data_IF_810675558470
#
_entry.id   IF_810675558470
#
_cell.length_a   1.000
_cell.length_b   1.000
_cell.length_c   1.000
_cell.angle_alpha   90.00
_cell.angle_beta   90.00
_cell.angle_gamma   90.00
#
_symmetry.space_group_name_H-M   'P 1'
#
loop_
_entity.id
_entity.type
_entity.pdbx_description
1 polymer ?
#
# COMPACT_ATOMS: atom_id res chain seq x y z
N UNK A 1 -18.50 -3.73 3.84
CA UNK A 1 -17.58 -3.68 5.44
C UNK A 1 -17.42 -4.74 5.42
N UNK A 2 -15.84 -5.13 6.11
CA UNK A 2 -15.14 -6.11 6.16
C UNK A 2 -14.38 -5.72 7.69
N UNK A 3 -14.01 -6.94 8.36
CA UNK A 3 -13.65 -7.13 9.07
C UNK A 3 -12.12 -7.30 9.06
N UNK A 4 -11.33 -6.37 9.53
CA UNK A 4 -9.64 -6.08 9.28
C UNK A 4 -8.82 -7.09 10.02
N UNK A 5 -7.71 -7.99 9.06
CA UNK A 5 -6.96 -8.66 9.91
C UNK A 5 -5.67 -8.04 9.90
N UNK A 6 -4.80 -8.48 11.13
CA UNK A 6 -3.62 -8.43 10.75
C UNK A 6 -2.80 -9.62 10.52
N UNK A 7 -2.69 -9.71 8.71
CA UNK A 7 -1.86 -10.25 7.83
C UNK A 7 -0.48 -10.62 8.44
N UNK A 8 0.32 -9.70 8.77
CA UNK A 8 1.38 -9.69 9.08
C UNK A 8 2.05 -8.62 10.25
N UNK A 9 3.06 -8.80 11.22
CA UNK A 9 3.60 -8.07 11.78
C UNK A 9 5.33 -7.96 11.27
N UNK A 10 5.46 -6.96 10.92
CA UNK A 10 7.41 -6.36 10.97
C UNK A 10 7.96 -6.78 11.86
N UNK A 11 9.06 -7.41 12.01
CA UNK A 11 10.32 -7.34 12.88
C UNK A 11 10.67 -5.95 13.62
N UNK A 12 10.68 -6.03 15.14
CA UNK A 12 11.33 -5.00 15.44
C UNK A 12 11.01 -4.04 15.49
N UNK A 13 9.37 -3.83 15.09
CA UNK A 13 8.38 -2.74 15.27
C UNK A 13 7.62 -2.45 16.30
N UNK A 14 6.91 -1.22 16.47
CA UNK A 14 6.02 -1.02 17.91
C UNK A 14 4.87 -2.27 17.67
N UNK A 15 4.56 -2.97 16.89
CA UNK A 15 2.74 -3.75 16.79
C UNK A 15 3.77 -4.70 17.30
N UNK A 16 4.88 -5.35 16.92
CA UNK A 16 5.55 -6.92 17.59
C UNK A 16 6.00 -6.47 19.05
N UNK A 17 6.55 -5.32 19.04
CA UNK A 17 6.94 -5.19 20.83
C UNK A 17 5.73 -4.75 21.35
N UNK A 18 4.71 -4.27 21.17
CA UNK A 18 3.12 -4.05 21.68
C UNK A 18 2.56 -5.95 21.82
N UNK A 19 3.22 -6.92 20.94
CA UNK A 19 2.68 -8.12 21.05
C UNK A 19 1.14 -8.50 19.70
N UNK A 20 0.94 -7.40 18.99
CA UNK A 20 0.50 -8.13 18.43
C UNK A 20 1.03 -8.88 17.19
N UNK A 21 0.12 -10.40 16.78
CA UNK A 21 0.02 -11.34 16.07
C UNK A 21 -0.23 -11.20 14.70
N UNK A 22 0.07 -11.95 13.78
CA UNK A 22 -1.02 -12.26 12.65
C UNK A 22 -1.73 -13.06 12.95
N UNK A 23 -2.66 -13.28 12.06
CA UNK A 23 -4.43 -13.13 12.31
C UNK A 23 -5.32 -12.35 13.73
N UNK A 24 -4.89 -11.88 14.32
CA UNK A 24 -5.83 -10.93 15.25
C UNK A 24 -6.88 -9.94 14.26
N UNK A 25 -7.65 -10.08 14.95
CA UNK A 25 -8.73 -8.95 14.06
C UNK A 25 -8.70 -7.83 14.57
N UNK A 26 -8.66 -6.76 13.96
CA UNK A 26 -9.33 -5.34 14.76
C UNK A 26 -10.68 -5.27 14.36
N UNK A 27 -11.11 -4.79 15.68
CA UNK A 27 -12.42 -4.70 16.06
C UNK A 27 -12.55 -2.85 16.29
N UNK A 28 -11.54 -2.26 17.24
CA UNK A 28 -11.55 -0.58 17.27
C UNK A 28 -10.19 -0.36 17.40
N UNK A 29 -9.82 0.88 17.45
CA UNK A 29 -8.41 1.82 17.94
C UNK A 29 -9.10 3.25 18.52
N UNK A 30 -8.68 2.99 19.57
CA UNK A 30 -9.48 4.16 20.36
C UNK A 30 -10.52 4.07 20.82
N UNK A 31 -11.89 5.03 20.65
CA UNK A 31 -12.79 4.33 21.44
C UNK A 31 -13.66 4.37 19.41
N UNK A 32 -13.05 4.30 18.67
CA UNK A 32 -13.31 3.96 16.84
C UNK A 32 -13.69 2.53 16.62
N UNK A 33 -14.96 2.00 16.21
CA UNK A 33 -14.98 0.67 16.17
C UNK A 33 -14.41 0.78 13.94
N UNK A 34 -13.65 -0.03 14.07
CA UNK A 34 -13.28 -0.08 12.33
C UNK A 34 -14.51 -0.96 11.52
N UNK A 35 -14.68 -0.62 10.44
CA UNK A 35 -15.31 -1.71 9.57
C UNK A 35 -14.36 -2.12 8.52
N UNK A 36 -13.52 -1.52 8.41
CA UNK A 36 -12.58 -2.05 6.74
C UNK A 36 -10.88 -1.48 7.26
N UNK A 37 -10.21 -1.78 6.52
CA UNK A 37 -8.47 -1.85 6.36
C UNK A 37 -8.51 -0.32 5.98
N UNK A 38 -9.01 0.34 5.32
CA UNK A 38 -9.43 2.19 5.10
C UNK A 38 -9.29 2.94 6.48
N UNK A 39 -10.61 2.52 7.14
CA UNK A 39 -10.74 2.95 8.70
C UNK A 39 -9.56 2.80 9.62
N UNK A 40 -8.68 1.73 9.19
CA UNK A 40 -8.00 1.14 10.56
C UNK A 40 -6.56 1.95 10.27
N UNK A 41 -6.43 2.28 8.74
CA UNK A 41 -5.14 2.97 8.30
C UNK A 41 -5.77 4.66 8.19
N UNK A 42 -6.68 5.17 8.22
CA UNK A 42 -6.69 6.34 8.89
C UNK A 42 -7.08 6.88 10.02
N UNK A 43 -7.36 6.29 11.09
CA UNK A 43 -6.83 5.77 12.40
C UNK A 43 -5.80 5.99 13.13
N UNK A 44 -4.83 5.10 12.68
CA UNK A 44 -3.35 5.33 13.22
C UNK A 44 -2.56 6.22 12.45
N UNK A 45 -3.21 6.82 11.40
CA UNK A 45 -2.37 8.04 10.53
C UNK A 45 -3.36 9.41 11.58
N UNK A 46 -4.02 9.59 11.76
CA UNK A 46 -4.48 10.80 12.36
C UNK A 46 -3.69 10.76 14.14
N UNK A 47 -3.41 9.19 14.56
CA UNK A 47 -3.15 9.45 15.73
C UNK A 47 -1.77 9.28 15.56
N UNK A 48 -0.62 9.64 14.32
CA UNK A 48 0.81 9.52 14.24
C UNK A 48 1.73 10.42 15.16
N UNK A 49 2.40 9.38 16.39
CA UNK A 49 3.26 10.39 17.37
C UNK A 49 2.63 9.99 18.49
N UNK A 50 1.49 9.34 18.44
CA UNK A 50 1.18 8.61 20.20
C UNK A 50 0.72 7.32 20.07
N UNK A 51 0.49 6.78 21.40
CA UNK A 51 0.23 5.27 21.27
C UNK A 51 -1.57 5.34 21.48
N UNK A 52 -1.76 4.37 20.37
CA UNK A 52 -3.69 3.88 20.05
C UNK A 52 -3.93 2.65 20.94
N UNK A 53 -4.58 2.59 21.06
CA UNK A 53 -5.16 1.46 21.73
C UNK A 53 -6.07 0.67 20.91
N UNK A 54 -5.19 -0.35 20.44
CA UNK A 54 -6.05 -1.35 18.98
C UNK A 54 -6.84 -2.59 20.15
N UNK A 55 -8.32 -2.33 20.01
CA UNK A 55 -8.83 -3.74 21.00
C UNK A 55 -9.27 -4.45 19.63
N UNK A 56 -8.28 -6.24 19.60
CA UNK A 56 -8.28 -6.87 18.94
C UNK A 56 -9.05 -8.67 19.12
N UNK A 57 -9.34 -9.24 18.42
CA UNK A 57 -9.72 -10.47 18.75
C UNK A 57 -8.94 -11.50 18.63
N UNK A 58 -8.40 -12.18 19.23
CA UNK A 58 -7.53 -13.41 18.66
C UNK A 58 -7.77 -14.79 19.61
N UNK A 59 -8.06 -15.72 19.16
CA UNK A 59 -8.50 -16.95 19.84
C UNK A 59 -9.79 -16.85 20.59
N UNK A 60 -10.57 -15.93 20.16
CA UNK A 60 -12.26 -15.68 20.90
C UNK A 60 -12.14 -14.60 21.92
N UNK A 61 -11.00 -14.51 22.39
CA UNK A 61 -10.76 -13.36 23.12
C UNK A 61 -10.59 -12.27 22.71
N UNK A 62 -11.11 -10.76 23.51
CA UNK A 62 -10.73 -9.19 22.84
C UNK A 62 -9.59 -9.25 23.97
N UNK A 63 -8.67 -8.60 23.23
CA UNK A 63 -7.35 -8.03 23.70
C UNK A 63 -7.35 -6.68 23.46
N UNK A 64 -7.32 -5.72 24.62
CA UNK A 64 -6.69 -4.33 24.17
C UNK A 64 -4.63 -4.63 24.28
N UNK A 65 -4.43 -3.68 23.28
CA UNK A 65 -2.96 -3.23 23.03
C UNK A 65 -2.51 -2.48 22.65
N UNK A 66 -1.56 -1.84 23.27
CA UNK A 66 -1.42 -0.05 23.37
C UNK A 66 -0.08 -0.18 22.33
N UNK A 67 -0.39 0.72 21.05
CA UNK A 67 0.79 0.91 19.60
C UNK A 67 1.19 1.85 19.94
N UNK A 68 2.34 2.08 19.46
CA UNK A 68 2.75 3.61 18.94
C UNK A 68 2.77 3.59 17.55
N UNK A 69 2.05 4.86 17.71
CA UNK A 69 1.96 4.82 16.05
C UNK A 69 3.22 6.08 15.61
N UNK A 70 4.12 5.91 14.97
CA UNK A 70 5.29 6.46 14.67
C UNK A 70 5.32 7.75 13.76
N UNK A 71 6.19 8.87 13.85
CA UNK A 71 5.65 9.92 12.76
C UNK A 71 6.52 9.41 11.44
N UNK A 72 7.36 8.68 11.55
CA UNK A 72 8.43 8.21 10.42
C UNK A 72 8.50 6.95 10.53
N UNK A 73 8.25 6.08 10.13
CA UNK A 73 8.21 4.48 9.87
C UNK A 73 10.03 4.42 9.53
N UNK A 74 10.87 3.34 9.71
CA UNK A 74 12.07 3.06 8.89
C UNK A 74 11.86 2.28 7.94
N UNK A 75 12.30 2.45 7.35
CA UNK A 75 12.62 1.62 5.42
C UNK A 75 13.28 0.20 6.65
N UNK A 76 12.95 -0.82 6.08
CA UNK A 76 13.40 -2.07 5.99
C UNK A 76 14.65 -2.26 4.89
N UNK A 77 15.78 -2.56 5.25
CA UNK A 77 16.78 -2.36 4.41
C UNK A 77 17.39 -3.91 4.53
N UNK A 78 17.41 -4.70 3.62
CA UNK A 78 17.66 -6.34 3.59
C UNK A 78 18.78 -6.50 2.16
N UNK A 79 19.88 -6.69 2.45
CA UNK A 79 20.71 -7.15 1.80
C UNK A 79 20.74 -8.61 1.11
N UNK A 80 20.30 -8.93 0.15
CA UNK A 80 20.15 -9.86 -0.74
C UNK A 80 21.39 -11.53 -0.07
N UNK A 81 21.08 -11.94 0.31
CA UNK A 81 21.96 -13.23 0.29
C UNK A 81 22.15 -14.36 -0.33
N UNK A 82 22.95 -15.24 -1.10
CA UNK A 82 23.17 -16.02 -1.98
C UNK A 82 22.19 -17.36 -1.61
N UNK A 83 21.49 -17.06 -2.74
CA UNK A 83 20.55 -18.28 -2.64
C UNK A 83 18.97 -17.90 -2.24
N UNK A 84 18.94 -16.67 -1.88
CA UNK A 84 17.55 -15.96 -1.29
C UNK A 84 16.61 -16.06 -3.08
N UNK A 85 15.33 -16.04 -2.41
CA UNK A 85 14.15 -16.09 -2.97
C UNK A 85 12.66 -15.02 -2.31
N UNK A 86 12.61 -14.07 -3.25
CA UNK A 86 11.50 -13.00 -2.86
C UNK A 86 10.32 -13.30 -1.68
N UNK A 87 10.00 -14.90 -2.03
CA UNK A 87 9.37 -15.63 -0.75
C UNK A 87 9.86 -16.13 0.06
N UNK A 88 11.11 -16.38 0.21
CA UNK A 88 11.79 -16.49 1.51
C UNK A 88 12.50 -15.09 2.11
N UNK A 89 12.95 -14.32 1.72
CA UNK A 89 13.07 -12.75 2.16
C UNK A 89 11.54 -12.40 2.73
N UNK A 90 10.65 -12.16 1.63
CA UNK A 90 9.46 -11.94 2.51
C UNK A 90 8.65 -12.45 3.82
N UNK A 91 9.04 -14.09 3.75
CA UNK A 91 8.86 -14.85 4.70
C UNK A 91 9.85 -13.82 6.19
N UNK A 92 10.56 -13.98 6.26
CA UNK A 92 11.86 -13.73 6.94
C UNK A 92 11.66 -12.03 7.55
N UNK A 93 11.28 -11.52 7.13
CA UNK A 93 11.27 -9.43 6.97
C UNK A 93 9.63 -9.54 7.37
N UNK A 94 8.93 -10.63 7.63
CA UNK A 94 7.24 -9.71 7.71
C UNK A 94 7.01 -9.37 6.76
N UNK A 95 7.21 -9.26 5.42
CA UNK A 95 6.43 -8.53 4.22
C UNK A 95 5.46 -9.87 3.25
N UNK A 96 4.69 -9.33 2.94
CA UNK A 96 4.18 -9.75 1.55
C UNK A 96 5.17 -10.11 0.09
N UNK A 97 5.11 -10.97 -0.38
CA UNK A 97 6.00 -11.24 -1.51
C UNK A 97 5.92 -10.45 -2.81
N UNK A 98 4.81 -10.05 -2.66
CA UNK A 98 4.51 -8.81 -3.47
C UNK A 98 5.48 -7.50 -3.33
N UNK A 99 5.49 -6.88 -2.17
CA UNK A 99 6.38 -5.94 -1.68
C UNK A 99 7.99 -5.84 -1.64
N UNK A 100 8.62 -7.17 -1.46
CA UNK A 100 9.66 -8.00 -2.22
C UNK A 100 9.98 -7.70 -3.71
N UNK A 101 8.62 -8.17 -4.33
CA UNK A 101 9.60 -8.30 -6.06
C UNK A 101 9.52 -6.63 -6.29
N UNK A 102 8.55 -5.28 -5.50
CA UNK A 102 8.31 -4.71 -6.12
C UNK A 102 10.03 -3.62 -5.86
N UNK A 103 10.14 -4.19 -4.51
CA UNK A 103 11.58 -3.37 -3.96
C UNK A 103 12.72 -4.11 -4.62
N UNK A 104 12.65 -5.44 -5.53
CA UNK A 104 13.38 -5.76 -5.64
C UNK A 104 13.55 -5.57 -8.08
N UNK A 105 12.38 -4.52 -7.87
CA UNK A 105 12.16 -3.89 -9.66
C UNK A 105 11.31 -5.18 -10.34
N UNK A 106 10.95 -6.13 -9.44
CA UNK A 106 10.88 -7.45 -10.33
C UNK A 106 9.08 -6.85 -10.46
N UNK A 107 8.69 -6.27 -11.97
CA UNK A 107 7.77 -6.36 -12.81
C UNK A 107 7.21 -7.33 -13.03
N UNK A 108 5.76 -8.02 -12.74
CA UNK A 108 5.40 -9.41 -12.80
C UNK A 108 4.09 -9.50 -13.53
N UNK A 109 3.57 -7.92 -14.04
CA UNK A 109 2.37 -8.35 -14.87
C UNK A 109 1.96 -8.16 -16.19
N UNK A 110 1.45 -8.69 -16.72
CA UNK A 110 1.06 -9.02 -18.03
C UNK A 110 0.20 -7.49 -18.46
N UNK A 111 0.87 -7.00 -19.53
CA UNK A 111 0.44 -5.60 -20.41
C UNK A 111 -0.85 -6.02 -21.10
N UNK A 112 -2.21 -4.87 -20.93
CA UNK A 112 -3.22 -5.16 -21.15
C UNK A 112 -3.19 -4.30 -22.77
N UNK A 113 -3.39 -5.53 -23.56
CA UNK A 113 -3.38 -4.84 -25.16
C UNK A 113 -2.17 -5.71 -25.91
N UNK A 114 -1.06 -6.28 -25.03
CA UNK A 114 -0.11 -7.37 -25.68
C UNK A 114 -0.50 -8.74 -26.30
N UNK A 115 0.25 -8.82 -27.24
CA UNK A 115 -0.24 -10.28 -28.06
C UNK A 115 0.94 -10.42 -27.81
N UNK A 116 0.60 -12.06 -27.46
CA UNK A 116 1.50 -13.27 -26.65
C UNK A 116 1.38 -14.12 -27.60
N UNK A 117 2.46 -14.88 -28.40
CA UNK A 117 3.05 -15.93 -29.07
C UNK A 117 3.34 -17.12 -28.06
N UNK A 118 2.92 -17.56 -27.81
CA UNK A 118 2.72 -18.86 -26.69
C UNK A 118 3.00 -20.41 -27.47
N UNK A 119 4.21 -21.07 -27.26
CA UNK A 119 4.52 -21.96 -28.05
C UNK A 119 4.38 -23.47 -27.08
N UNK A 120 3.20 -23.86 -27.87
CA UNK A 120 2.72 -25.28 -26.84
C UNK A 120 3.91 -26.38 -26.65
N UNK A 121 3.69 -27.50 -26.40
CA UNK A 121 4.76 -28.92 -25.96
C UNK A 121 4.43 -29.60 -27.40
N UNK A 122 3.61 -29.13 -28.50
CA UNK A 122 3.56 -29.73 -29.79
C UNK A 122 4.03 -29.23 -30.90
N UNK A 123 4.96 -27.86 -30.36
CA UNK A 123 5.42 -26.58 -31.53
C UNK A 123 4.12 -25.89 -31.62
N UNK A 124 2.96 -25.98 -31.55
CA UNK A 124 1.76 -25.08 -31.80
C UNK A 124 2.42 -23.95 -31.15
N UNK A 125 1.63 -22.85 -32.52
CA UNK A 125 1.99 -21.34 -31.83
C UNK A 125 0.67 -20.66 -31.55
N UNK A 126 0.24 -20.43 -30.10
CA UNK A 126 -0.99 -19.51 -29.93
C UNK A 126 -1.04 -18.48 -30.12
N UNK A 127 -1.82 -17.73 -30.48
CA UNK A 127 -1.77 -15.90 -30.56
C UNK A 127 -2.66 -15.77 -29.35
N UNK A 128 -2.63 -15.11 -28.45
CA UNK A 128 -3.71 -14.39 -27.46
C UNK A 128 -3.01 -12.98 -26.96
N UNK A 129 -4.10 -12.15 -27.22
CA UNK A 129 -4.32 -10.64 -27.06
C UNK A 129 -4.60 -10.68 -25.30
N UNK A 130 -3.90 -9.96 -24.48
CA UNK A 130 -4.34 -9.69 -23.18
C UNK A 130 -5.38 -8.80 -22.80
N UNK A 131 -6.63 -9.23 -21.95
CA UNK A 131 -7.10 -8.41 -21.57
C UNK A 131 -7.27 -7.80 -20.02
N UNK A 132 -7.94 -6.72 -19.75
CA UNK A 132 -8.06 -6.00 -19.02
C UNK A 132 -8.41 -7.33 -17.19
N UNK A 133 -7.41 -7.12 -16.12
CA UNK A 133 -7.88 -7.93 -15.42
C UNK A 133 -7.03 -9.48 -16.04
N UNK A 134 -6.45 -10.01 -17.00
CA UNK A 134 -5.72 -11.26 -17.20
C UNK A 134 -4.35 -11.04 -16.16
N UNK A 135 -4.03 -12.23 -15.60
CA UNK A 135 -2.82 -12.61 -15.02
C UNK A 135 -2.52 -14.16 -15.51
N UNK A 136 -1.22 -14.08 -15.56
CA UNK A 136 -0.02 -15.35 -15.79
C UNK A 136 -1.14 -16.78 -15.37
N UNK A 137 -1.56 -16.74 -14.44
CA UNK A 137 -2.17 -17.76 -14.14
C UNK A 137 -3.46 -18.21 -14.90
N UNK A 138 -4.76 -17.05 -15.78
CA UNK A 138 -5.63 -17.10 -15.98
C UNK A 138 -5.62 -17.24 -17.72
N UNK A 139 -4.36 -16.89 -18.05
CA UNK A 139 -3.88 -17.26 -19.29
C UNK A 139 -3.79 -18.88 -19.80
N UNK A 140 -2.68 -18.68 -19.02
CA UNK A 140 -2.01 -20.25 -18.55
C UNK A 140 -3.29 -21.31 -18.53
N UNK A 141 -4.01 -21.07 -17.58
CA UNK A 141 -5.59 -22.14 -17.36
C UNK A 141 -6.43 -22.13 -18.63
N UNK A 142 -6.56 -20.41 -19.22
CA UNK A 142 -7.44 -20.44 -20.60
C UNK A 142 -6.94 -21.51 -22.01
N UNK A 143 -5.63 -21.27 -22.32
CA UNK A 143 -4.92 -21.46 -23.03
C UNK A 143 -4.35 -23.13 -22.58
N UNK A 144 -4.43 -23.79 -21.51
CA UNK A 144 -4.16 -24.97 -21.12
C UNK A 144 -2.43 -25.31 -21.69
N UNK A 145 -1.64 -24.25 -20.99
CA UNK A 145 -0.23 -24.11 -20.76
C UNK A 145 0.20 -24.14 -19.74
N UNK A 146 1.89 -24.07 -19.53
CA UNK A 146 2.22 -23.83 -17.69
C UNK A 146 2.46 -22.41 -17.94
N UNK A 147 2.32 -21.79 -16.75
CA UNK A 147 2.25 -20.59 -16.62
C UNK A 147 3.47 -19.94 -16.49
N UNK A 148 5.19 -20.99 -16.73
CA UNK A 148 6.30 -20.45 -17.30
C UNK A 148 6.22 -20.12 -18.72
N UNK A 149 5.63 -21.17 -19.60
CA UNK A 149 5.31 -20.61 -20.92
C UNK A 149 4.31 -19.32 -21.66
N UNK A 150 3.74 -19.04 -20.46
CA UNK A 150 3.23 -17.55 -20.58
C UNK A 150 3.94 -16.40 -19.76
N UNK A 151 4.58 -16.80 -18.77
CA UNK A 151 5.49 -15.64 -18.70
C UNK A 151 7.03 -15.37 -19.49
N UNK A 152 7.46 -16.30 -19.93
CA UNK A 152 8.41 -16.67 -21.03
C UNK A 152 7.92 -15.82 -22.58
N UNK A 153 7.00 -16.35 -23.04
CA UNK A 153 6.23 -15.65 -24.10
C UNK A 153 5.97 -14.22 -23.33
N UNK A 154 5.61 -13.75 -22.25
CA UNK A 154 5.83 -12.08 -22.37
C UNK A 154 6.48 -11.41 -21.79
N UNK A 155 7.56 -11.90 -21.82
CA UNK A 155 9.36 -11.83 -21.41
C UNK A 155 9.16 -11.57 -19.82
N UNK A 156 8.05 -11.86 -19.29
CA UNK A 156 8.04 -11.27 -17.35
C UNK A 156 9.24 -12.07 -16.60
N UNK A 157 9.64 -11.22 -16.07
CA UNK A 157 11.16 -11.53 -15.17
C UNK A 157 10.39 -12.70 -14.15
N UNK A 158 11.50 -13.53 -13.75
CA UNK A 158 11.37 -14.76 -12.48
C UNK A 158 10.86 -13.69 -11.52
N UNK A 159 9.37 -13.96 -10.80
CA UNK A 159 9.09 -13.14 -9.77
C UNK A 159 9.69 -13.73 -8.72
N UNK A 160 10.68 -15.13 -8.22
CA UNK A 160 11.32 -15.61 -7.33
C UNK A 160 12.70 -15.20 -7.17
N UNK A 161 13.55 -14.63 -8.23
CA UNK A 161 15.07 -14.00 -8.09
C UNK A 161 15.30 -13.35 -8.14
N UNK A 162 16.28 -12.61 -6.91
CA UNK A 162 16.63 -12.18 -6.17
C UNK A 162 18.25 -12.07 -6.89
N UNK A 163 18.69 -10.93 -6.83
CA UNK A 163 20.06 -10.59 -7.23
C UNK A 163 21.04 -10.81 -6.27
N UNK A 164 22.01 -11.60 -5.79
CA UNK A 164 22.62 -11.54 -4.65
C UNK A 164 23.00 -9.72 -4.37
N UNK A 165 23.37 -9.67 -3.37
CA UNK A 165 24.31 -7.78 -2.89
C UNK A 165 23.17 -7.13 -3.11
N UNK A 166 22.21 -6.66 -3.38
CA UNK A 166 21.39 -5.95 -4.28
C UNK A 166 20.27 -5.93 -2.53
N UNK A 167 20.25 -4.47 -2.68
CA UNK A 167 19.65 -3.91 -1.27
C UNK A 167 17.99 -3.40 -1.79
N UNK A 168 17.59 -4.25 -0.86
CA UNK A 168 16.14 -4.18 -1.09
C UNK A 168 15.66 -3.01 0.11
N UNK A 169 14.92 -2.25 -0.31
CA UNK A 169 14.21 -1.14 0.85
C UNK A 169 12.76 -1.45 0.44
N UNK A 170 11.85 -1.93 1.91
CA UNK A 170 10.85 -2.21 2.15
C UNK A 170 10.02 -1.36 3.08
N UNK A 171 9.43 -0.56 2.65
CA UNK A 171 8.41 0.44 3.57
C UNK A 171 7.45 -0.69 4.34
N UNK A 172 7.54 0.24 5.16
CA UNK A 172 6.20 -0.20 6.55
C UNK A 172 5.39 0.98 6.92
N UNK A 173 4.23 0.65 7.35
CA UNK A 173 3.05 1.07 8.24
C UNK A 173 3.79 1.91 9.30
N UNK A 174 3.29 3.27 10.33
CA UNK A 174 3.54 3.72 11.50
C UNK A 174 3.48 2.95 12.58
N UNK A 175 3.07 1.61 12.67
CA UNK A 175 2.73 0.73 13.54
C UNK A 175 3.54 -0.58 13.42
N UNK A 176 4.05 -1.08 12.20
CA UNK A 176 4.91 -1.85 11.83
C UNK A 176 3.94 -3.44 11.54
N UNK A 177 2.56 -3.13 10.99
CA UNK A 177 1.25 -4.05 10.86
C UNK A 177 1.04 -3.89 9.48
N UNK A 178 0.77 -5.13 8.48
CA UNK A 178 0.09 -5.54 7.51
C UNK A 178 -1.05 -6.04 7.75
N UNK A 179 -2.18 -4.81 7.15
CA UNK A 179 -3.78 -5.33 7.33
C UNK A 179 -4.36 -5.91 5.99
N UNK A 180 -5.03 -6.95 6.06
CA UNK A 180 -5.85 -7.44 4.73
C UNK A 180 -7.54 -7.24 5.49
N UNK A 181 -8.44 -7.39 4.22
CA UNK A 181 -9.67 -7.49 4.56
C UNK A 181 -10.14 -8.85 4.74
N UNK A 182 -10.41 -9.37 5.80
CA UNK A 182 -10.76 -11.12 5.79
C UNK A 182 -11.99 -11.48 5.25
N UNK A 183 -13.01 -10.40 4.37
CA UNK A 183 -13.75 -10.61 3.63
C UNK A 183 -13.95 -9.72 2.31
N UNK A 184 -12.97 -10.03 1.27
CA UNK A 184 -12.87 -8.81 0.01
C UNK A 184 -13.87 -8.81 -0.61
N UNK A 185 -14.99 -9.85 -0.57
CA UNK A 185 -16.45 -9.33 -1.41
C UNK A 185 -17.50 -8.90 -0.92
N UNK A 186 -17.48 -8.38 0.33
CA UNK A 186 -18.64 -7.50 0.70
C UNK A 186 -18.03 -6.21 0.62
N UNK A 187 -19.13 -5.53 -0.06
CA UNK A 187 -19.46 -3.83 -0.21
C UNK A 187 -20.59 -3.56 -0.10
N UNK A 188 -21.17 -3.05 1.37
CA UNK A 188 -22.15 -2.36 2.02
C UNK A 188 -21.96 -0.71 1.92
N UNK A 189 -23.26 -0.07 1.06
CA UNK A 189 -23.44 1.29 0.77
C UNK A 189 -24.29 1.82 2.10
N UNK A 190 -23.96 2.57 2.74
CA UNK A 190 -24.63 3.44 3.91
C UNK A 190 -25.45 4.53 3.38
N UNK A 191 -26.36 4.73 3.95
CA UNK A 191 -26.63 6.12 3.43
C UNK A 191 -27.41 6.84 5.13
N UNK A 192 -26.82 8.12 5.47
CA UNK A 192 -27.34 9.06 6.57
C UNK A 192 -28.17 9.51 6.69
N UNK A 193 -29.42 9.73 7.69
CA UNK A 193 -30.04 10.73 7.31
C UNK A 193 -29.33 12.58 7.57
N UNK A 194 -29.79 13.40 7.24
CA UNK A 194 -29.37 14.53 7.06
C UNK A 194 -28.86 14.83 8.60
N UNK A 195 -29.69 14.92 9.52
CA UNK A 195 -29.46 15.13 10.68
C UNK A 195 -27.72 14.84 11.19
N UNK A 196 -27.67 12.90 11.02
CA UNK A 196 -26.45 12.42 11.35
C UNK A 196 -25.46 12.85 10.37
N UNK A 197 -25.92 12.96 8.89
CA UNK A 197 -24.53 13.42 8.24
C UNK A 197 -24.24 14.42 8.20
N UNK A 198 -24.85 15.78 8.53
CA UNK A 198 -24.24 17.21 9.11
C UNK A 198 -23.20 16.68 10.22
N UNK A 199 -23.39 16.51 11.37
CA UNK A 199 -22.07 16.48 12.33
C UNK A 199 -21.21 15.66 11.70
N UNK A 200 -21.24 14.47 11.25
CA UNK A 200 -20.75 13.52 10.37
C UNK A 200 -19.67 14.00 9.81
N UNK A 201 -20.16 14.51 8.44
CA UNK A 201 -19.17 15.54 7.50
C UNK A 201 -18.18 16.98 8.33
N UNK A 202 -18.26 17.30 9.38
CA UNK A 202 -17.55 18.49 10.44
C UNK A 202 -16.56 17.52 10.74
N UNK A 203 -16.63 16.35 11.59
CA UNK A 203 -16.00 15.17 12.18
C UNK A 203 -15.14 14.59 10.65
N UNK A 204 -15.34 14.14 9.50
CA UNK A 204 -14.56 14.08 8.23
C UNK A 204 -13.77 14.96 8.12
N UNK A 205 -14.51 16.70 8.16
CA UNK A 205 -13.60 17.55 7.85
C UNK A 205 -12.76 18.03 8.53
N UNK A 206 -12.75 17.51 9.85
CA UNK A 206 -11.69 17.22 11.03
C UNK A 206 -10.15 16.41 11.21
N UNK A 207 -10.83 15.41 10.76
CA UNK A 207 -9.99 13.91 10.41
C UNK A 207 -9.56 14.44 8.87
N UNK A 208 -9.49 14.86 7.93
CA UNK A 208 -8.77 15.29 7.14
C UNK A 208 -8.09 16.37 7.44
N UNK A 209 -7.94 17.25 7.69
CA UNK A 209 -7.32 18.34 8.03
C UNK A 209 -6.41 17.83 9.22
N UNK A 210 -6.39 16.88 10.12
CA UNK A 210 -5.40 16.24 10.71
C UNK A 210 -4.43 15.51 9.84
N UNK A 211 -5.28 15.12 8.92
CA UNK A 211 -4.22 14.19 8.21
C UNK A 211 -3.36 14.88 7.34
N UNK A 212 -3.78 16.03 6.60
CA UNK A 212 -3.16 16.82 6.21
C UNK A 212 -1.82 17.48 6.98
N UNK A 213 -2.41 17.96 8.31
CA UNK A 213 -1.26 18.48 8.81
C UNK A 213 -0.57 17.78 9.57
N UNK A 214 -0.69 16.34 9.81
CA UNK A 214 0.22 14.90 10.11
C UNK A 214 1.08 15.16 9.00
N UNK A 215 0.44 14.70 7.71
CA UNK A 215 1.47 14.86 6.42
C UNK A 215 2.63 16.13 6.78
N UNK A 216 2.11 17.15 6.94
CA UNK A 216 3.67 18.21 7.01
C UNK A 216 4.10 17.94 8.17
N UNK A 217 3.85 17.43 9.29
CA UNK A 217 4.82 17.10 10.91
C UNK A 217 5.86 16.02 10.17
N UNK A 218 4.99 15.13 9.39
CA UNK A 218 5.91 13.83 8.68
C UNK A 218 7.02 14.80 7.78
N UNK A 219 7.24 15.44 7.45
CA UNK A 219 8.12 16.24 5.92
C UNK A 219 9.03 17.11 7.11
N UNK A 220 8.80 17.69 8.14
CA UNK A 220 9.83 18.01 8.97
C UNK A 220 10.92 16.71 9.90
N UNK A 221 9.97 15.71 10.15
CA UNK A 221 10.60 15.01 11.19
C UNK A 221 11.18 13.77 10.49
N UNK A 222 11.65 14.03 9.39
CA UNK A 222 12.44 12.94 8.24
C UNK A 222 11.48 11.75 7.45
N UNK A 223 9.87 12.45 7.60
CA UNK A 223 9.21 11.62 6.28
C UNK A 223 9.49 12.32 5.17
N UNK A 224 9.43 11.60 3.75
CA UNK A 224 10.27 12.73 2.24
C UNK A 224 9.45 13.41 2.25
N UNK A 225 10.67 14.69 2.04
CA UNK A 225 9.84 15.94 1.17
C UNK A 225 9.23 15.76 0.10
N UNK A 226 7.86 16.53 -0.04
CA UNK A 226 7.34 16.53 -1.65
C UNK A 226 8.57 16.93 -2.09
N UNK A 227 9.01 16.80 -3.38
CA UNK A 227 9.87 16.77 -3.98
C UNK A 227 9.98 18.35 -4.76
N UNK A 228 9.06 19.00 -4.77
CA UNK A 228 8.60 20.35 -4.77
C UNK A 228 8.27 21.30 -3.57
N UNK A 229 7.95 21.21 -2.18
CA UNK A 229 7.47 21.77 -1.55
C UNK A 229 8.02 22.87 -0.39
N UNK A 230 8.95 23.64 -0.90
CA UNK A 230 9.30 24.90 -0.15
C UNK A 230 8.81 26.48 -1.04
N UNK A 231 9.16 27.39 -0.39
CA UNK A 231 8.71 28.82 -0.83
C UNK A 231 9.67 28.74 -1.69
N UNK A 232 10.91 28.23 -2.13
CA UNK A 232 11.61 28.15 -3.16
C UNK A 232 11.14 27.44 -4.01
N UNK A 233 11.09 26.12 -4.23
CA UNK A 233 10.20 25.33 -5.10
C UNK A 233 8.89 25.29 -6.00
N UNK A 234 8.08 25.91 -4.73
CA UNK A 234 6.96 26.54 -5.52
C UNK A 234 7.25 27.78 -6.45
N UNK A 235 8.12 28.75 -5.92
CA UNK A 235 8.31 29.87 -6.81
C UNK A 235 9.67 29.13 -8.40
N UNK A 236 10.32 28.09 -8.21
CA UNK A 236 10.70 27.26 -8.87
C UNK A 236 9.82 26.90 -10.10
N UNK A 237 8.60 26.51 -9.89
CA UNK A 237 7.85 25.63 -10.53
C UNK A 237 6.69 26.96 -11.10
N UNK A 238 6.94 28.02 -10.45
CA UNK A 238 5.71 28.85 -10.56
C UNK A 238 6.76 29.35 -11.75
N UNK A 239 8.08 29.95 -11.77
CA UNK A 239 8.98 30.46 -12.38
C UNK A 239 8.95 29.71 -13.77
N UNK A 240 9.12 28.06 -13.80
CA UNK A 240 9.19 27.17 -15.08
C UNK A 240 7.93 27.39 -15.72
N UNK A 241 6.63 27.73 -15.35
CA UNK A 241 5.35 27.77 -15.42
C UNK A 241 5.21 29.36 -16.38
N UNK A 242 5.99 30.08 -15.42
CA UNK A 242 6.09 31.26 -15.93
C UNK A 242 6.99 31.62 -17.76
N UNK A 243 7.90 30.82 -17.67
CA UNK A 243 8.59 30.81 -18.52
C UNK A 243 8.43 30.12 -19.84
N UNK A 244 7.64 28.53 -19.36
CA UNK A 244 7.09 27.85 -20.71
C UNK A 244 5.77 28.58 -21.40
N UNK A 245 4.68 29.13 -20.41
CA UNK A 245 3.71 29.54 -20.98
C UNK A 245 3.05 30.93 -20.29
N UNK A 246 4.29 31.85 -19.97
CA UNK A 246 3.32 32.88 -19.61
C UNK A 246 3.12 33.06 -18.16
N UNK A 247 2.41 34.59 -17.71
CA UNK A 247 1.84 34.63 -16.60
C UNK A 247 0.16 34.06 -16.16
N UNK A 248 -0.58 33.62 -17.74
CA UNK A 248 -2.11 33.43 -18.01
C UNK A 248 -2.24 32.63 -16.68
N UNK A 249 -1.59 31.13 -16.56
CA UNK A 249 -1.82 30.16 -15.79
C UNK A 249 -2.11 30.55 -14.45
N UNK A 250 -1.37 31.62 -13.71
CA UNK A 250 -0.92 32.23 -12.41
C UNK A 250 -2.41 32.76 -11.87
N UNK A 251 -3.19 33.75 -13.48
CA UNK A 251 -4.23 34.50 -12.98
C UNK A 251 -5.62 33.39 -13.25
N UNK A 252 -5.56 32.30 -14.01
CA UNK A 252 -6.68 31.28 -14.22
C UNK A 252 -6.91 30.73 -12.43
N UNK A 253 -5.50 30.33 -12.26
CA UNK A 253 -4.97 29.28 -10.65
C UNK A 253 -5.61 30.72 -9.43
N UNK A 254 -5.37 31.99 -9.66
CA UNK A 254 -5.70 32.95 -8.66
C UNK A 254 -7.22 33.40 -8.83
N UNK A 255 -8.07 33.20 -9.77
CA UNK A 255 -9.44 33.06 -10.16
C UNK A 255 -9.92 31.79 -9.42
N UNK A 256 -9.39 30.89 -9.95
CA UNK A 256 -9.74 29.49 -9.33
C UNK A 256 -10.01 29.74 -7.62
N UNK A 257 -9.17 30.26 -6.77
CA UNK A 257 -9.00 30.44 -5.69
C UNK A 257 -9.85 31.51 -5.51
N UNK A 258 -10.17 32.37 -5.30
CA UNK A 258 -10.91 33.37 -5.62
C UNK A 258 -11.83 33.56 -5.50
#
# INVERSE_FOLDING_TARGET
VGLTQIVQVVSNSPAQEAGLKKGDVIFAINDHEMRNTQEVGTQIRVNLGETVTMLVKREGDFLEVPVHARWVAPDIVHIVEPGESASSVASLLGFAVDSVREAAGIEYRLTEGQQLAIRDENDIVVSYGIRAGDSVASVARALDVDEETVRQAAGLPDPEALTPGQELRLEQGPTGIMIGSLYPAMTESESFPLWEAFPKSIDTTFQVLTLARNEFISWFKGGGRPQVAGPVGIAQVTGDVVEEQGYRPLLDFAALLS
#
